data_IF_805733896640
#
_entry.id   IF_805733896640
#
_cell.length_a   1.000
_cell.length_b   1.000
_cell.length_c   1.000
_cell.angle_alpha   90.00
_cell.angle_beta   90.00
_cell.angle_gamma   90.00
#
_symmetry.space_group_name_H-M   'P 1'
#
loop_
_entity.id
_entity.type
_entity.pdbx_description
1 polymer ?
#
# COMPACT_ATOMS: atom_id res chain seq x y z
N UNK A 1 -11.89 5.43 -16.74
CA UNK A 1 -11.20 6.34 -16.05
C UNK A 1 -10.76 5.17 -15.23
N UNK A 2 -9.07 5.09 -15.16
CA UNK A 2 -8.14 4.51 -14.30
C UNK A 2 -8.84 4.48 -12.76
N UNK A 3 -8.98 3.09 -12.22
CA UNK A 3 -8.88 3.88 -11.06
C UNK A 3 -7.43 3.27 -10.05
N UNK A 4 -7.05 3.27 -9.26
CA UNK A 4 -6.20 3.14 -8.41
C UNK A 4 -6.06 2.35 -7.12
N UNK A 5 -5.31 1.26 -6.83
CA UNK A 5 -4.96 0.57 -5.35
C UNK A 5 -4.22 1.37 -5.18
N UNK A 6 -3.87 1.87 -3.59
CA UNK A 6 -2.82 2.21 -2.97
C UNK A 6 -1.93 1.03 -2.40
N UNK A 7 -0.85 0.96 -2.70
CA UNK A 7 0.23 -0.18 -1.27
C UNK A 7 -0.41 -0.18 -0.57
N UNK A 8 0.22 -1.26 0.79
CA UNK A 8 0.56 -0.81 1.71
C UNK A 8 1.33 0.05 2.60
N UNK A 9 2.65 -0.23 1.80
CA UNK A 9 3.68 1.00 1.75
C UNK A 9 3.06 2.42 1.67
N UNK A 10 2.73 2.37 0.31
CA UNK A 10 2.65 3.91 -0.11
C UNK A 10 1.21 4.43 0.83
N UNK A 11 0.61 3.81 1.38
CA UNK A 11 -0.62 4.04 2.77
C UNK A 11 0.01 4.47 3.87
N UNK A 12 1.11 3.55 4.08
CA UNK A 12 2.09 3.82 5.67
C UNK A 12 2.84 5.43 5.43
N UNK A 13 3.20 5.46 3.91
CA UNK A 13 3.94 6.57 4.17
C UNK A 13 2.78 7.98 4.08
N UNK A 14 1.99 7.88 3.23
CA UNK A 14 0.76 9.04 3.71
C UNK A 14 0.39 8.82 4.94
N UNK A 15 0.48 8.04 5.80
CA UNK A 15 0.05 8.81 6.78
C UNK A 15 1.41 8.80 7.90
N UNK A 16 2.30 8.99 7.41
CA UNK A 16 3.57 9.72 8.10
C UNK A 16 3.82 11.04 8.52
N UNK A 17 2.65 11.64 7.15
CA UNK A 17 2.98 12.99 6.67
C UNK A 17 4.49 13.56 6.71
N UNK A 18 5.17 12.88 6.16
CA UNK A 18 6.94 13.45 6.07
C UNK A 18 6.92 13.79 4.83
N UNK A 19 5.77 14.23 3.53
CA UNK A 19 6.08 14.63 2.62
C UNK A 19 6.98 13.76 1.87
N UNK A 20 6.74 12.03 1.36
CA UNK A 20 6.96 11.18 1.17
C UNK A 20 6.29 11.32 -0.42
N UNK A 21 7.25 10.46 -1.66
CA UNK A 21 6.80 10.12 -2.49
C UNK A 21 5.01 9.82 -2.74
N UNK A 22 4.94 9.09 -2.25
CA UNK A 22 3.21 8.87 -1.99
C UNK A 22 2.37 9.89 -1.47
N UNK A 23 2.95 10.46 -0.71
CA UNK A 23 1.97 11.37 -0.11
C UNK A 23 1.88 12.74 -1.30
N UNK A 24 3.40 12.76 -2.03
CA UNK A 24 3.81 14.12 -3.06
C UNK A 24 2.51 13.56 -4.17
N UNK A 25 2.68 12.18 -4.42
CA UNK A 25 1.89 11.66 -5.51
C UNK A 25 0.43 11.62 -5.56
N UNK A 26 -0.25 11.84 -4.12
CA UNK A 26 -1.64 11.85 -3.40
C UNK A 26 -1.98 12.93 -3.83
N UNK A 27 -1.22 14.33 -4.12
CA UNK A 27 -1.28 15.93 -3.78
C UNK A 27 -1.26 16.26 -5.30
N UNK A 28 -1.04 15.72 -5.96
CA UNK A 28 -0.75 15.33 -7.53
C UNK A 28 -2.32 14.93 -8.33
N UNK A 29 -2.97 14.02 -7.40
CA UNK A 29 -3.73 13.12 -8.27
C UNK A 29 -5.01 13.94 -8.74
N UNK A 30 -5.37 15.05 -8.24
CA UNK A 30 -6.62 16.31 -8.67
C UNK A 30 -6.02 16.44 -9.85
N UNK A 31 -5.02 17.35 -9.76
CA UNK A 31 -4.68 17.91 -11.47
C UNK A 31 -4.09 16.95 -12.17
N UNK A 32 -4.23 15.65 -11.98
CA UNK A 32 -3.96 14.50 -13.33
C UNK A 32 -5.40 13.90 -13.57
N UNK A 33 -6.53 14.45 -12.89
CA UNK A 33 -8.05 14.03 -13.14
C UNK A 33 -8.22 12.54 -12.46
N UNK A 34 -7.21 12.56 -11.54
CA UNK A 34 -7.46 11.45 -10.44
C UNK A 34 -8.46 12.06 -9.18
N UNK A 35 -10.08 11.44 -8.97
CA UNK A 35 -10.61 11.84 -8.01
C UNK A 35 -10.06 11.24 -7.27
N UNK A 36 -10.63 11.25 -5.88
CA UNK A 36 -10.66 10.94 -4.67
C UNK A 36 -11.38 9.33 -4.54
N UNK A 37 -12.44 9.05 -5.47
CA UNK A 37 -13.47 7.99 -5.57
C UNK A 37 -12.78 7.11 -6.00
N UNK A 38 -11.64 7.55 -7.01
CA UNK A 38 -10.93 6.54 -7.97
C UNK A 38 -9.58 5.86 -7.03
N UNK A 39 -9.43 6.41 -5.72
CA UNK A 39 -8.54 5.65 -5.20
C UNK A 39 -8.94 4.58 -3.98
N UNK A 40 -8.37 3.71 -4.32
CA UNK A 40 -8.79 2.48 -3.31
C UNK A 40 -7.76 2.04 -2.41
N UNK A 41 -7.85 1.39 -1.63
CA UNK A 41 -6.72 0.26 -0.58
C UNK A 41 -7.61 -1.01 -0.44
N UNK A 42 -6.69 -2.25 -0.35
CA UNK A 42 -7.33 -3.85 -0.09
C UNK A 42 -7.19 -3.58 1.36
N UNK A 43 -8.73 -4.41 1.42
CA UNK A 43 -8.80 -4.41 2.76
C UNK A 43 -7.87 -5.44 3.96
N UNK A 44 -6.50 -6.25 3.17
CA UNK A 44 -5.34 -6.40 3.49
C UNK A 44 -4.73 -5.31 4.00
N UNK A 45 -5.00 -3.76 3.37
CA UNK A 45 -3.86 -2.94 4.23
C UNK A 45 -4.00 -2.23 5.35
N UNK A 46 -5.02 -1.91 5.89
CA UNK A 46 -5.64 -1.57 6.84
C UNK A 46 -5.03 -2.43 8.14
N UNK A 47 -5.37 -3.97 7.81
CA UNK A 47 -4.69 -4.99 8.54
C UNK A 47 -3.34 -5.20 8.82
N UNK A 48 -2.39 -4.63 8.09
CA UNK A 48 -1.38 -5.02 7.47
C UNK A 48 -0.11 -3.70 8.59
N UNK A 49 -0.84 -2.66 8.18
CA UNK A 49 -0.79 -1.32 8.98
C UNK A 49 -0.90 -1.39 10.85
N UNK A 50 -1.95 -1.56 10.68
CA UNK A 50 -2.22 -1.80 12.34
C UNK A 50 -1.59 -2.57 13.08
N UNK A 51 -1.70 -3.47 12.65
CA UNK A 51 -0.68 -4.69 13.05
C UNK A 51 1.02 -4.51 13.16
N UNK A 52 2.05 -4.02 11.76
CA UNK A 52 2.80 -3.11 12.25
C UNK A 52 3.50 -1.80 13.07
N UNK A 53 2.14 -1.22 13.97
CA UNK A 53 2.08 0.01 14.57
C UNK A 53 2.33 -1.00 15.04
N UNK A 54 1.30 -1.35 16.15
CA UNK A 54 1.29 -2.57 17.17
C UNK A 54 2.35 -2.87 17.45
N UNK A 55 3.08 -3.79 16.70
CA UNK A 55 4.04 -4.54 16.87
C UNK A 55 5.44 -3.38 17.41
N UNK A 56 5.11 -2.33 16.45
CA UNK A 56 6.43 -1.46 16.79
C UNK A 56 5.55 -0.54 18.24
N UNK A 57 4.61 -0.47 18.51
CA UNK A 57 4.46 0.06 20.22
C UNK A 57 4.99 -0.38 21.11
N UNK A 58 4.48 -1.93 21.00
CA UNK A 58 5.16 -3.11 21.87
C UNK A 58 6.28 -2.75 22.17
N UNK A 59 7.45 -3.49 21.02
CA UNK A 59 8.33 -3.15 20.98
C UNK A 59 9.13 -1.83 21.47
N UNK A 60 8.82 -0.36 21.24
CA UNK A 60 9.29 0.93 22.14
C UNK A 60 8.90 0.55 23.40
N UNK A 61 7.51 0.09 23.76
CA UNK A 61 7.18 0.33 25.27
C UNK A 61 7.86 -0.73 26.06
N UNK A 62 9.14 -1.74 25.77
CA UNK A 62 9.79 -3.42 26.25
C UNK A 62 11.27 -2.07 26.00
N UNK A 63 11.84 -1.44 25.03
CA UNK A 63 12.73 -0.65 25.09
C UNK A 63 12.85 0.45 24.08
N UNK A 64 12.64 1.22 24.85
CA UNK A 64 12.53 2.88 24.40
C UNK A 64 14.13 2.73 23.62
N UNK A 65 15.53 2.85 24.29
CA UNK A 65 16.45 3.07 23.87
C UNK A 65 16.84 2.57 22.84
N UNK A 66 16.25 1.83 21.84
CA UNK A 66 16.51 1.00 21.11
C UNK A 66 15.34 1.28 20.01
N UNK A 67 14.23 2.12 20.33
CA UNK A 67 13.12 2.33 19.44
C UNK A 67 13.29 3.39 18.07
N UNK A 68 12.78 2.65 16.82
CA UNK A 68 13.23 3.58 15.70
C UNK A 68 12.36 5.03 16.36
N UNK A 69 11.26 4.71 16.49
CA UNK A 69 10.97 5.90 16.72
C UNK A 69 9.88 5.90 17.79
N UNK A 70 9.92 7.24 19.07
CA UNK A 70 9.56 6.99 20.24
C UNK A 70 7.91 6.52 20.41
N UNK A 71 7.71 6.31 21.49
CA UNK A 71 6.21 5.72 21.74
C UNK A 71 5.14 7.22 21.80
N UNK A 72 5.37 8.28 21.55
CA UNK A 72 4.19 9.51 21.09
C UNK A 72 4.28 9.54 19.46
N UNK A 73 5.01 9.48 18.90
CA UNK A 73 4.79 9.70 18.04
C UNK A 73 4.38 8.09 16.93
N UNK A 74 4.52 6.76 17.59
CA UNK A 74 3.89 5.95 16.94
C UNK A 74 2.50 6.02 17.46
N UNK A 75 2.08 6.66 18.37
CA UNK A 75 0.15 7.18 18.57
C UNK A 75 0.21 7.98 17.96
N UNK A 76 0.42 8.91 17.23
CA UNK A 76 0.33 9.65 16.59
C UNK A 76 0.21 9.04 15.15
N UNK A 77 0.86 7.89 14.57
CA UNK A 77 0.69 7.26 13.33
C UNK A 77 -0.41 6.42 13.74
N UNK A 78 -0.40 5.99 14.60
CA UNK A 78 -2.28 4.67 14.94
C UNK A 78 -3.29 5.80 14.37
N UNK A 79 -3.48 7.24 15.50
CA UNK A 79 -4.39 7.99 14.78
C UNK A 79 -4.64 8.52 13.38
N UNK A 80 -3.72 8.78 12.68
CA UNK A 80 -3.68 9.44 11.47
C UNK A 80 -4.04 8.14 10.53
N UNK A 81 -3.41 6.78 10.88
CA UNK A 81 -4.09 5.57 10.08
C UNK A 81 -5.24 5.56 10.26
N UNK A 82 -5.97 5.67 11.62
CA UNK A 82 -7.30 5.58 12.18
C UNK A 82 -8.33 7.05 11.21
N UNK A 83 -7.58 7.81 10.99
CA UNK A 83 -8.51 8.84 10.64
C UNK A 83 -8.77 8.74 8.69
N UNK A 84 -7.66 8.24 8.24
CA UNK A 84 -7.56 7.65 6.70
C UNK A 84 -8.11 6.45 6.21
N UNK A 85 -8.34 5.47 7.25
CA UNK A 85 -9.04 4.24 7.29
C UNK A 85 -10.22 4.64 6.99
N UNK A 86 -11.09 5.43 8.44
CA UNK A 86 -12.49 6.05 8.58
C UNK A 86 -12.75 6.75 7.36
N UNK A 87 -11.79 6.87 6.44
CA UNK A 87 -12.35 8.51 5.73
C UNK A 87 -12.48 7.37 4.38
N UNK A 88 -11.55 6.01 4.05
CA UNK A 88 -11.68 5.19 2.97
C UNK A 88 -13.12 4.39 3.30
N UNK A 89 -13.18 3.99 4.34
CA UNK A 89 -14.30 3.50 4.79
C UNK A 89 -15.54 3.81 4.15
N UNK A 90 -15.73 5.52 4.95
CA UNK A 90 -16.94 6.34 4.51
C UNK A 90 -17.55 6.00 3.54
N UNK A 91 -16.58 5.73 2.30
CA UNK A 91 -16.57 6.19 0.76
C UNK A 91 -16.85 5.10 -0.22
N UNK A 92 -16.70 3.90 0.83
CA UNK A 92 -16.54 2.63 0.11
C UNK A 92 -15.47 2.35 -0.71
N UNK A 93 -14.03 3.05 -0.38
CA UNK A 93 -12.79 2.88 -0.57
C UNK A 93 -11.69 1.46 -0.33
N UNK A 94 -12.24 1.07 0.11
CA UNK A 94 -11.77 0.05 0.72
C UNK A 94 -12.42 -1.49 0.03
N UNK A 95 -11.42 -2.16 -0.44
CA UNK A 95 -11.69 -3.50 -1.15
C UNK A 95 -11.72 -4.16 -0.48
N UNK A 96 -13.10 -4.87 -0.46
CA UNK A 96 -13.29 -6.21 0.35
C UNK A 96 -12.40 -7.32 -0.44
N UNK A 97 -12.13 -8.30 0.21
CA UNK A 97 -11.89 -9.69 -0.42
C UNK A 97 -12.70 -10.33 -0.60
N UNK A 98 -12.84 -10.65 -2.04
CA UNK A 98 -14.06 -11.72 -2.47
C UNK A 98 -13.47 -13.36 -3.22
N UNK A 99 -14.13 -14.03 -3.50
CA UNK A 99 -13.85 -15.07 -4.07
C UNK A 99 -12.73 -15.28 -5.25
N UNK A 100 -12.85 -13.59 -6.24
CA UNK A 100 -12.46 -13.99 -7.08
C UNK A 100 -11.11 -13.27 -7.13
N UNK A 101 -10.57 -12.61 -5.66
CA UNK A 101 -9.51 -12.12 -5.30
C UNK A 101 -9.08 -12.76 -4.51
N UNK A 102 -9.68 -13.66 -4.08
CA UNK A 102 -8.86 -15.06 -3.09
C UNK A 102 -8.50 -15.84 -4.06
N UNK A 103 -9.52 -16.22 -5.51
CA UNK A 103 -8.49 -17.23 -6.19
C UNK A 103 -6.85 -16.76 -7.47
N UNK A 104 -7.14 -15.54 -7.20
CA UNK A 104 -6.36 -14.58 -8.22
C UNK A 104 -4.88 -14.44 -7.15
N UNK A 105 -5.47 -14.37 -5.80
CA UNK A 105 -3.86 -14.49 -5.02
C UNK A 105 -3.63 -15.90 -4.76
N UNK A 106 -4.49 -17.33 -4.81
CA UNK A 106 -3.52 -18.30 -4.74
C UNK A 106 -3.00 -19.07 -6.16
N UNK A 107 -3.15 -17.62 -7.16
CA UNK A 107 -2.54 -17.87 -8.63
C UNK A 107 -1.10 -17.74 -8.13
N UNK A 108 -1.08 -16.09 -6.90
CA UNK A 108 0.19 -15.74 -7.11
C UNK A 108 1.04 -16.39 -5.94
N UNK A 109 0.60 -17.47 -5.05
CA UNK A 109 1.04 -17.94 -3.88
C UNK A 109 2.76 -18.71 -4.39
N UNK A 110 2.54 -19.11 -5.45
CA UNK A 110 3.35 -20.36 -6.02
C UNK A 110 4.45 -19.40 -6.81
N UNK A 111 4.16 -18.03 -7.10
CA UNK A 111 4.63 -17.35 -8.15
C UNK A 111 5.94 -16.38 -7.15
N UNK A 112 7.56 -16.83 -6.86
CA UNK A 112 8.63 -16.38 -6.83
C UNK A 112 8.15 -14.79 -6.96
N UNK A 113 7.72 -13.75 -6.55
CA UNK A 113 7.62 -12.56 -6.67
C UNK A 113 9.24 -11.87 -6.02
N UNK A 114 9.65 -10.71 -6.30
CA UNK A 114 11.33 -10.36 -5.56
C UNK A 114 11.14 -8.84 -6.13
N UNK A 115 11.67 -7.96 -5.27
CA UNK A 115 12.40 -6.83 -5.47
C UNK A 115 13.37 -6.70 -4.97
N UNK A 116 14.15 -5.33 -5.71
CA UNK A 116 15.79 -5.08 -5.01
C UNK A 116 15.40 -4.00 -4.11
N UNK A 117 16.49 -4.21 -3.42
CA UNK A 117 16.43 -3.08 -2.13
C UNK A 117 17.45 -2.02 -2.36
N UNK A 118 17.64 -0.71 -2.30
CA UNK A 118 18.65 0.25 -2.86
C UNK A 118 19.95 -0.35 -3.17
N UNK A 119 20.44 -0.92 -1.90
CA UNK A 119 21.74 -2.09 -1.70
C UNK A 119 21.64 -3.03 -2.79
N UNK A 120 20.91 -3.44 -3.52
CA UNK A 120 21.15 -4.41 -4.90
C UNK A 120 20.49 -5.44 -3.97
N UNK A 121 20.45 -6.50 -3.00
CA UNK A 121 19.41 -7.40 -2.11
C UNK A 121 18.30 -7.64 -2.51
N UNK A 122 17.78 -8.86 -3.09
CA UNK A 122 16.61 -9.40 -3.33
C UNK A 122 15.88 -9.76 -2.33
N UNK A 123 14.45 -9.42 -1.76
CA UNK A 123 13.60 -10.01 -1.11
C UNK A 123 12.86 -10.12 -2.33
N UNK A 124 11.34 -11.61 -1.32
CA UNK A 124 10.66 -12.23 -1.84
C UNK A 124 9.49 -10.80 -1.58
N UNK A 125 8.29 -10.46 -2.36
CA UNK A 125 6.95 -9.82 -1.60
C UNK A 125 6.58 -10.68 -0.66
N UNK A 126 6.12 -10.02 0.45
CA UNK A 126 5.53 -10.74 1.48
C UNK A 126 3.56 -11.09 1.35
N UNK A 127 3.59 -11.89 1.75
CA UNK A 127 2.05 -12.76 1.25
C UNK A 127 0.80 -11.51 1.58
N UNK A 128 0.61 -10.79 2.53
CA UNK A 128 0.04 -9.45 2.33
C UNK A 128 0.03 -8.90 0.92
N UNK A 129 1.37 -8.22 0.94
CA UNK A 129 1.60 -7.67 -0.35
C UNK A 129 0.91 -8.30 -1.87
N UNK A 130 0.70 -9.85 -1.77
CA UNK A 130 -0.07 -10.59 -3.07
C UNK A 130 -1.50 -10.85 -2.76
N UNK A 131 -1.56 -10.18 -1.77
CA UNK A 131 -2.87 -9.60 -1.58
C UNK A 131 -3.45 -8.63 -2.47
N UNK A 132 -2.70 -7.20 -2.24
CA UNK A 132 -2.76 -6.22 -2.61
C UNK A 132 -2.83 -6.50 -3.88
N UNK A 133 -1.93 -6.98 -4.93
CA UNK A 133 -1.56 -7.61 -6.20
C UNK A 133 -2.95 -8.34 -6.92
N UNK A 134 -3.16 -9.41 -5.86
CA UNK A 134 -4.77 -9.72 -6.90
C UNK A 134 -5.38 -9.14 -6.48
N UNK A 135 -5.66 -7.90 -5.45
CA UNK A 135 -7.38 -6.55 -5.67
C UNK A 135 -6.90 -5.77 -6.30
N UNK A 136 -5.64 -5.57 -7.42
CA UNK A 136 -5.68 -4.42 -8.23
C UNK A 136 -5.52 -5.43 -9.66
N UNK A 137 -5.18 -6.46 -9.55
CA UNK A 137 -5.31 -7.11 -10.88
C UNK A 137 -6.83 -7.78 -11.72
N UNK A 138 -7.64 -7.62 -10.50
CA UNK A 138 -9.29 -8.35 -10.27
C UNK A 138 -9.98 -7.27 -9.88
N UNK A 139 -9.72 -5.71 -9.99
CA UNK A 139 -9.83 -4.21 -9.72
C UNK A 139 -11.44 -4.45 -9.57
N UNK A 140 -12.34 -3.10 -9.59
CA UNK A 140 -13.45 -3.13 -9.16
C UNK A 140 -14.61 -3.31 -10.48
N UNK A 141 -15.41 -3.99 -10.35
CA UNK A 141 -16.11 -4.39 -11.66
C UNK A 141 -15.12 -5.17 -12.22
N UNK A 142 -14.91 -5.09 -13.63
CA UNK A 142 -14.28 -5.69 -14.71
C UNK A 142 -13.12 -4.85 -15.25
N UNK A 143 -12.99 -3.85 -14.25
CA UNK A 143 -11.56 -2.62 -14.68
C UNK A 143 -10.82 -3.10 -13.02
N UNK A 144 -9.44 -3.58 -14.12
CA UNK A 144 -8.40 -3.52 -12.87
C UNK A 144 -7.99 -2.40 -12.77
N UNK A 145 -6.93 -2.56 -11.62
CA UNK A 145 -6.67 -1.00 -10.69
C UNK A 145 -5.26 -0.87 -11.10
N UNK A 146 -4.69 0.59 -11.33
CA UNK A 146 -3.23 0.65 -11.75
C UNK A 146 -2.74 1.11 -10.40
N UNK A 147 -1.67 -0.27 -9.73
CA UNK A 147 -1.03 -0.38 -8.34
C UNK A 147 0.00 0.67 -8.16
N UNK A 148 -0.10 1.19 -7.18
CA UNK A 148 0.55 2.47 -7.21
C UNK A 148 1.54 1.48 -5.84
N UNK A 149 2.94 1.23 -5.97
CA UNK A 149 3.71 0.70 -5.40
C UNK A 149 5.39 1.11 -6.12
N UNK A 150 6.47 1.25 -5.14
CA UNK A 150 7.22 1.43 -5.07
C UNK A 150 8.56 0.55 -6.21
N UNK A 151 7.71 -1.05 -5.96
CA UNK A 151 8.87 -2.10 -6.32
C UNK A 151 8.38 -2.61 -7.70
N UNK A 152 7.84 -1.88 -9.06
CA UNK A 152 7.77 -1.87 -10.25
C UNK A 152 8.60 -2.69 -11.02
N UNK A 153 9.46 -2.55 -10.74
CA UNK A 153 10.82 -3.84 -11.04
C UNK A 153 10.17 -5.19 -10.69
N UNK A 154 9.98 -5.87 -9.30
CA UNK A 154 9.62 -6.75 -8.56
C UNK A 154 8.16 -7.07 -9.18
N UNK A 155 7.40 -6.35 -10.14
CA UNK A 155 6.08 -6.30 -10.27
C UNK A 155 6.09 -6.89 -12.03
N UNK A 156 7.20 -6.57 -12.40
CA UNK A 156 7.24 -6.58 -14.38
C UNK A 156 7.07 -8.25 -14.63
N UNK A 157 7.07 -8.71 -13.74
CA UNK A 157 6.65 -10.28 -14.49
C UNK A 157 5.50 -10.52 -14.28
N UNK A 158 4.83 -9.86 -13.70
CA UNK A 158 3.06 -10.11 -12.89
C UNK A 158 2.01 -9.91 -14.47
N UNK A 159 1.33 -11.03 -15.43
CA UNK A 159 1.06 -10.45 -16.48
C UNK A 159 -0.53 -9.56 -16.28
N UNK A 160 -0.73 -8.65 -17.11
CA UNK A 160 -1.83 -8.09 -16.63
C UNK A 160 -1.70 -6.96 -15.33
N UNK A 161 -0.93 -6.80 -14.51
CA UNK A 161 -0.47 -5.86 -13.72
C UNK A 161 0.02 -4.60 -14.49
N UNK A 162 -0.43 -3.35 -13.78
CA UNK A 162 -0.28 -2.49 -14.46
C UNK A 162 -0.03 -1.66 -13.02
N UNK A 163 1.40 -1.35 -12.64
CA UNK A 163 1.87 -0.20 -11.99
C UNK A 163 2.46 1.29 -11.89
N UNK A 164 2.06 1.88 -11.46
CA UNK A 164 2.81 3.25 -10.95
C UNK A 164 3.57 3.91 -10.13
N UNK A 165 4.94 3.93 -10.21
CA UNK A 165 5.82 4.47 -8.95
C UNK A 165 5.67 6.06 -8.34
N UNK A 166 5.61 5.74 -7.14
CA UNK A 166 5.57 7.49 -6.76
C UNK A 166 6.56 8.08 -6.66
N UNK A 167 7.80 7.04 -6.89
CA UNK A 167 9.24 8.22 -6.98
C UNK A 167 9.25 8.88 -8.32
N UNK A 168 8.46 8.29 -9.28
CA UNK A 168 9.24 8.89 -10.75
C UNK A 168 8.05 10.14 -10.83
N UNK A 169 6.97 10.29 -9.80
CA UNK A 169 6.60 11.87 -10.00
C UNK A 169 7.19 13.29 -8.92
N UNK A 170 8.45 12.57 -8.38
CA UNK A 170 8.95 13.41 -7.41
C UNK A 170 10.41 14.20 -7.95
N UNK A 171 10.72 13.00 -8.68
CA UNK A 171 12.19 13.50 -9.64
C UNK A 171 12.24 13.87 -10.96
N UNK A 172 10.41 14.11 -11.67
CA UNK A 172 10.27 15.40 -12.71
C UNK A 172 10.38 16.76 -12.46
#
# INVERSE_FOLDING_TARGET
MSRYLMSSQCVFDVIKRRNLSAELWLEAADSRGIYADDICISAVTPMTIRWQLEQALTAARAKPEAAVHPVPVIRDFIDQANRLFEDFARDDRIIAMDHRIASRWGDLLDMRITYRDPDGRSFDVPSATKVEIATALVGRGDFPFVYVDYHQDGHADIPGLTVENPEDFVRK
#
